data_IF_353635449879
#
_entry.id   IF_353635449879
#
_cell.length_a   1.000
_cell.length_b   1.000
_cell.length_c   1.000
_cell.angle_alpha   90.00
_cell.angle_beta   90.00
_cell.angle_gamma   90.00
#
_symmetry.space_group_name_H-M   'P 1'
#
loop_
_entity.id
_entity.type
_entity.pdbx_description
1 polymer ?
#
# COMPACT_ATOMS: atom_id res chain seq x y z
N UNK A 1 -7.83 -29.57 -3.88
CA UNK A 1 -8.93 -28.80 -4.13
C UNK A 1 -8.33 -27.25 -5.49
N UNK A 2 -9.16 -27.34 -6.57
CA UNK A 2 -9.05 -26.22 -7.25
C UNK A 2 -9.85 -25.27 -6.78
N UNK A 3 -9.02 -24.25 -6.28
CA UNK A 3 -9.53 -22.96 -6.23
C UNK A 3 -10.05 -23.02 -7.47
N UNK A 4 -11.34 -22.57 -7.85
CA UNK A 4 -11.63 -21.58 -9.12
C UNK A 4 -11.16 -20.29 -8.65
N UNK A 5 -10.70 -19.85 -10.36
CA UNK A 5 -9.76 -18.33 -10.74
C UNK A 5 -11.18 -17.69 -10.60
N UNK A 6 -11.27 -16.28 -9.86
CA UNK A 6 -12.36 -15.41 -10.31
C UNK A 6 -11.46 -14.08 -11.09
N UNK A 7 -11.72 -14.90 -12.24
CA UNK A 7 -11.62 -13.63 -13.28
C UNK A 7 -12.05 -12.33 -13.32
N UNK A 8 -13.18 -11.82 -12.66
CA UNK A 8 -13.72 -10.66 -12.40
C UNK A 8 -13.06 -9.88 -11.27
N UNK A 9 -12.40 -10.76 -10.01
CA UNK A 9 -11.09 -9.74 -8.91
C UNK A 9 -9.88 -9.79 -10.17
N UNK A 10 -9.38 -10.34 -10.51
CA UNK A 10 -8.44 -10.08 -11.38
C UNK A 10 -8.36 -8.91 -12.56
N UNK A 11 -10.06 -9.11 -13.39
CA UNK A 11 -10.18 -8.26 -14.35
C UNK A 11 -10.28 -6.99 -13.29
N UNK A 12 -10.54 -6.53 -12.15
CA UNK A 12 -10.82 -5.53 -12.01
C UNK A 12 -9.75 -5.19 -11.23
N UNK A 13 -9.02 -5.92 -10.24
CA UNK A 13 -7.68 -5.29 -9.79
C UNK A 13 -6.79 -4.77 -11.05
N UNK A 14 -6.37 -5.41 -11.57
CA UNK A 14 -5.57 -4.78 -13.47
C UNK A 14 -5.91 -4.06 -13.80
N UNK A 15 -7.07 -3.24 -13.82
CA UNK A 15 -7.90 -2.60 -14.15
C UNK A 15 -7.16 -1.28 -13.35
N UNK A 16 -7.82 -1.54 -12.33
CA UNK A 16 -8.08 -0.63 -11.27
C UNK A 16 -6.15 -0.20 -11.00
N UNK A 17 -5.41 -1.13 -10.75
CA UNK A 17 -3.83 -0.83 -11.07
C UNK A 17 -3.33 -0.33 -11.72
N UNK A 18 -3.85 -0.24 -13.16
CA UNK A 18 -3.71 0.11 -14.34
C UNK A 18 -3.84 2.08 -14.13
N UNK A 19 -4.96 2.28 -14.15
CA UNK A 19 -5.96 3.18 -13.97
C UNK A 19 -5.05 4.10 -12.83
N UNK A 20 -4.48 3.60 -11.95
CA UNK A 20 -4.15 4.42 -10.39
C UNK A 20 -2.81 4.51 -11.35
N UNK A 21 -1.91 3.58 -11.33
CA UNK A 21 -0.69 3.95 -12.01
C UNK A 21 -0.65 4.85 -13.20
N UNK A 22 -1.25 4.60 -14.17
CA UNK A 22 -1.73 6.30 -14.93
C UNK A 22 -2.21 7.22 -14.28
N UNK A 23 -3.13 7.59 -13.89
CA UNK A 23 -3.08 9.22 -12.58
C UNK A 23 -1.83 9.44 -12.40
N UNK A 24 -1.39 8.54 -11.21
CA UNK A 24 0.07 9.46 -10.37
C UNK A 24 1.40 9.34 -11.42
N UNK A 25 1.26 8.80 -12.35
CA UNK A 25 2.54 8.98 -13.80
C UNK A 25 2.04 10.39 -14.22
N UNK A 26 0.37 10.35 -14.86
CA UNK A 26 0.40 11.78 -15.22
C UNK A 26 0.03 13.08 -14.30
N UNK A 27 0.22 13.18 -12.78
CA UNK A 27 0.44 14.11 -11.73
C UNK A 27 2.03 14.32 -12.11
N UNK A 28 2.98 13.50 -12.42
CA UNK A 28 4.02 13.65 -12.28
C UNK A 28 5.27 12.74 -10.86
N UNK A 29 4.36 11.84 -10.39
CA UNK A 29 4.62 11.16 -8.99
C UNK A 29 5.98 10.93 -9.28
N UNK A 30 6.82 10.45 -8.37
CA UNK A 30 7.76 9.79 -8.78
C UNK A 30 7.39 8.06 -7.54
N UNK A 31 7.63 7.21 -8.32
CA UNK A 31 7.18 5.91 -8.32
C UNK A 31 6.16 5.89 -8.38
N UNK A 32 5.36 6.55 -9.65
CA UNK A 32 4.10 6.09 -9.61
C UNK A 32 3.41 4.73 -10.07
N UNK A 33 4.53 3.96 -10.92
CA UNK A 33 3.59 2.59 -10.88
C UNK A 33 3.51 1.82 -9.24
N UNK A 34 3.76 2.48 -8.17
CA UNK A 34 3.95 1.90 -6.59
C UNK A 34 2.29 2.00 -7.10
N UNK A 35 1.44 3.23 -6.70
CA UNK A 35 0.35 3.75 -7.12
C UNK A 35 -0.46 2.25 -7.47
N UNK A 36 -0.18 1.67 -8.48
CA UNK A 36 -0.72 0.31 -9.22
C UNK A 36 -0.90 -0.48 -7.81
N UNK A 37 0.46 -1.18 -7.38
CA UNK A 37 0.95 -1.66 -6.56
C UNK A 37 -0.05 -1.63 -4.80
N UNK A 38 -0.38 -0.60 -4.93
CA UNK A 38 -1.34 -0.53 -3.64
C UNK A 38 -2.90 -0.44 -3.65
N UNK A 39 -2.95 0.23 -5.10
CA UNK A 39 -4.50 0.05 -5.85
C UNK A 39 -4.55 -1.75 -5.78
N UNK A 40 -3.80 -3.16 -6.28
CA UNK A 40 -4.34 -3.69 -6.25
C UNK A 40 -4.17 -5.10 -4.80
N UNK A 41 -3.08 -4.12 -3.99
CA UNK A 41 -2.99 -4.71 -2.34
C UNK A 41 -4.25 -4.53 -1.47
N UNK A 42 -4.55 -2.99 -2.35
CA UNK A 42 -5.90 -2.26 -1.23
C UNK A 42 -7.73 -3.23 -2.03
N UNK A 43 -7.57 -4.15 -2.60
CA UNK A 43 -8.75 -4.46 -3.23
C UNK A 43 -8.79 -5.99 -2.75
N UNK A 44 -9.57 -6.27 -1.54
CA UNK A 44 -10.23 -7.10 -0.93
C UNK A 44 -11.29 -7.74 -1.49
N UNK A 45 -11.98 -8.71 -0.59
CA UNK A 45 -13.32 -9.78 -0.84
C UNK A 45 -14.52 -8.49 -0.75
N UNK A 46 -14.32 -8.30 0.70
CA UNK A 46 -15.33 -7.66 1.26
C UNK A 46 -15.27 -6.20 0.96
N UNK A 47 -16.21 -5.30 1.29
CA UNK A 47 -15.88 -3.91 1.60
C UNK A 47 -15.64 -3.43 2.86
N UNK A 48 -15.95 -4.08 4.05
CA UNK A 48 -15.58 -3.75 5.13
C UNK A 48 -14.40 -4.09 5.50
N UNK A 49 -13.91 -5.40 4.74
CA UNK A 49 -12.49 -5.84 4.69
C UNK A 49 -11.69 -4.25 4.16
N UNK A 50 -11.72 -3.87 2.99
CA UNK A 50 -11.22 -3.65 2.05
C UNK A 50 -10.95 -1.67 3.62
N UNK A 51 -11.94 -1.53 4.21
CA UNK A 51 -12.03 -0.07 4.48
C UNK A 51 -10.99 -0.79 5.64
N UNK A 52 -11.18 -1.76 6.26
CA UNK A 52 -10.38 -1.85 7.78
C UNK A 52 -9.17 -1.89 7.30
N UNK A 53 -8.47 -2.66 6.39
CA UNK A 53 -6.82 -3.39 5.38
C UNK A 53 -6.31 -1.16 5.19
N UNK A 54 -7.61 -0.63 4.54
CA UNK A 54 -6.67 0.93 4.37
C UNK A 54 -6.49 1.35 5.66
N UNK A 55 -7.04 1.45 6.50
CA UNK A 55 -7.30 2.20 7.89
C UNK A 55 -6.07 1.97 8.37
N UNK A 56 -5.72 0.35 8.42
CA UNK A 56 -4.58 -0.43 8.93
C UNK A 56 -2.97 0.59 8.16
N UNK A 57 -3.10 0.02 7.26
CA UNK A 57 -2.18 0.93 6.48
C UNK A 57 -1.90 2.37 5.95
N UNK A 58 -2.74 2.89 6.51
CA UNK A 58 -2.19 4.56 6.73
C UNK A 58 -1.82 4.69 8.05
N UNK A 59 -2.24 4.14 8.93
CA UNK A 59 -1.56 3.72 10.46
C UNK A 59 -0.29 3.40 10.59
N UNK A 60 -0.17 2.70 9.99
CA UNK A 60 1.21 2.23 9.28
C UNK A 60 2.19 2.67 8.51
N UNK A 61 1.83 3.48 7.46
CA UNK A 61 2.33 4.52 6.76
C UNK A 61 2.95 5.53 7.67
N UNK A 62 2.07 6.19 8.36
CA UNK A 62 2.23 6.99 9.37
C UNK A 62 3.86 6.53 10.25
N UNK A 63 3.49 5.29 10.79
CA UNK A 63 4.34 4.59 11.38
C UNK A 63 6.08 4.53 10.72
N UNK A 64 6.04 4.00 9.55
CA UNK A 64 6.96 3.80 8.91
C UNK A 64 7.77 4.69 8.33
N UNK A 65 7.08 5.82 8.10
CA UNK A 65 7.25 7.39 7.60
C UNK A 65 8.40 8.04 8.58
N UNK A 66 7.87 7.58 10.33
CA UNK A 66 8.22 8.43 11.16
C UNK A 66 10.12 7.71 11.49
N UNK A 67 9.17 6.43 11.55
CA UNK A 67 10.39 5.23 11.99
C UNK A 67 11.95 5.80 10.39
N UNK A 68 11.65 5.79 9.40
CA UNK A 68 12.23 6.25 8.47
C UNK A 68 12.93 7.70 8.74
N UNK A 69 12.26 8.59 8.89
CA UNK A 69 12.73 10.22 9.22
C UNK A 69 13.66 9.80 10.07
N UNK A 70 13.36 8.99 11.44
CA UNK A 70 14.15 8.93 13.19
C UNK A 70 15.80 8.32 12.50
N UNK A 71 15.17 7.21 11.79
CA UNK A 71 16.97 6.27 11.65
C UNK A 71 17.56 6.80 10.72
N UNK A 72 17.06 7.28 9.63
CA UNK A 72 17.95 7.67 8.43
C UNK A 72 18.25 9.17 8.59
N UNK A 73 18.03 10.07 9.71
CA UNK A 73 18.57 11.30 9.82
C UNK A 73 19.82 11.02 11.04
N UNK A 74 19.62 9.85 11.72
CA UNK A 74 20.93 9.78 12.55
C UNK A 74 22.22 8.60 12.08
N UNK A 75 21.67 7.35 11.68
CA UNK A 75 22.55 6.54 10.54
C UNK A 75 22.41 6.92 9.30
N UNK A 76 22.09 7.74 8.69
CA UNK A 76 22.37 7.95 7.14
C UNK A 76 21.61 7.28 6.33
N UNK A 77 21.16 7.29 5.06
CA UNK A 77 21.11 6.48 4.15
C UNK A 77 21.48 4.71 3.75
N UNK A 78 22.25 4.13 4.76
CA UNK A 78 23.14 2.47 4.49
C UNK A 78 21.84 1.49 4.38
N UNK A 79 22.45 0.27 3.73
CA UNK A 79 21.95 -0.61 3.80
C UNK A 79 21.57 -1.01 5.34
N UNK A 80 22.59 -1.12 6.43
CA UNK A 80 22.34 -1.54 7.64
C UNK A 80 21.46 -0.73 8.50
N UNK A 81 20.45 0.44 7.77
CA UNK A 81 20.02 1.11 8.39
C UNK A 81 18.60 0.99 7.97
N UNK A 82 18.52 0.50 7.15
CA UNK A 82 17.11 0.32 5.92
C UNK A 82 17.07 -1.14 6.40
N UNK A 83 18.01 -2.16 6.89
CA UNK A 83 17.60 -3.32 7.93
C UNK A 83 17.00 -2.82 9.02
N UNK A 84 18.04 -2.12 9.66
CA UNK A 84 16.96 -1.90 11.52
C UNK A 84 15.47 -1.38 10.75
N UNK A 85 15.73 -0.50 10.14
CA UNK A 85 14.34 0.02 9.79
C UNK A 85 13.17 -1.02 9.38
N UNK A 86 13.53 -1.83 8.47
CA UNK A 86 12.40 -3.03 8.39
C UNK A 86 12.26 -4.02 9.40
N UNK A 87 13.09 -4.48 10.34
CA UNK A 87 13.61 -5.32 11.31
C UNK A 87 11.95 -4.00 12.52
N UNK A 88 12.29 -2.96 12.62
CA UNK A 88 11.60 -2.33 13.55
C UNK A 88 9.98 -2.32 13.02
N UNK A 89 10.51 -2.05 12.06
CA UNK A 89 8.81 -2.09 11.49
C UNK A 89 8.17 -3.16 11.01
N UNK A 90 8.61 -4.01 10.82
CA UNK A 90 8.08 -5.45 10.93
C UNK A 90 7.67 -6.40 12.04
N UNK A 91 8.17 -5.80 13.02
CA UNK A 91 8.50 -6.18 14.70
C UNK A 91 6.74 -5.35 15.25
N UNK A 92 6.76 -4.06 14.59
CA UNK A 92 5.35 -2.84 15.18
C UNK A 92 4.32 -3.83 14.42
N UNK A 93 4.27 -4.16 13.02
CA UNK A 93 2.86 -4.71 12.73
C UNK A 93 2.61 -6.08 13.29
N UNK A 94 3.79 -6.95 13.26
CA UNK A 94 3.14 -7.89 13.76
C UNK A 94 3.11 -8.13 15.15
N UNK A 95 3.02 -7.09 16.07
CA UNK A 95 2.91 -6.84 17.32
C UNK A 95 1.19 -6.38 17.66
N UNK A 96 0.68 -5.41 16.64
CA UNK A 96 -0.14 -4.79 16.52
C UNK A 96 -1.35 -5.47 15.82
N UNK A 97 -0.94 -6.71 15.30
CA UNK A 97 -1.79 -7.61 14.02
C UNK A 97 -2.45 -6.58 12.96
N UNK A 98 -0.97 -6.15 12.56
CA UNK A 98 -1.16 -5.11 11.13
C UNK A 98 -0.31 -5.71 9.86
N UNK A 99 -0.33 -7.03 9.96
CA UNK A 99 0.84 -7.85 9.04
C UNK A 99 0.39 -7.86 7.10
N UNK A 100 -1.23 -7.11 7.39
CA UNK A 100 -1.67 -6.36 5.72
C UNK A 100 -0.87 -5.50 5.47
N UNK A 101 -0.72 -4.60 6.24
CA UNK A 101 -0.25 -3.53 6.08
C UNK A 101 1.45 -3.22 6.13
N UNK A 102 2.17 -4.42 6.17
CA UNK A 102 3.45 -4.25 6.29
C UNK A 102 4.44 -4.42 4.82
N UNK A 103 3.69 -5.31 3.95
CA UNK A 103 4.34 -5.58 2.23
C UNK A 103 4.66 -4.26 1.85
N UNK A 104 3.25 -3.05 1.77
CA UNK A 104 3.03 -2.22 1.07
C UNK A 104 3.87 -0.79 1.76
N UNK A 105 3.84 -0.53 3.24
CA UNK A 105 4.43 0.03 3.62
C UNK A 105 6.42 -0.28 3.61
N UNK A 106 6.39 -1.67 3.57
CA UNK A 106 7.91 -1.98 3.32
C UNK A 106 8.57 -1.36 2.06
N UNK A 107 7.61 -1.31 0.71
CA UNK A 107 8.03 -0.93 -0.08
C UNK A 107 8.12 0.92 -0.02
N UNK A 108 7.57 1.05 0.89
CA UNK A 108 7.46 3.15 1.34
C UNK A 108 9.22 3.22 1.69
N UNK A 109 9.01 2.70 2.53
CA UNK A 109 10.82 2.71 2.70
C UNK A 109 11.62 2.54 2.32
N UNK A 110 11.79 1.52 1.38
CA UNK A 110 12.68 1.52 0.36
C UNK A 110 12.78 3.07 -0.54
N UNK A 111 11.47 3.17 -0.50
CA UNK A 111 11.33 4.44 -1.81
C UNK A 111 11.66 5.69 -1.18
N UNK A 112 11.72 5.89 0.47
CA UNK A 112 13.11 6.51 0.87
C UNK A 112 14.19 6.51 0.99
N UNK A 113 15.00 5.48 0.95
CA UNK A 113 15.88 4.83 1.27
C UNK A 113 16.42 5.40 -0.41
N UNK A 114 15.51 4.85 -1.09
CA UNK A 114 16.23 4.97 -3.04
C UNK A 114 16.34 6.53 -3.34
N UNK A 115 15.05 7.21 -2.82
CA UNK A 115 15.43 8.51 -3.18
C UNK A 115 16.57 9.39 -2.16
N UNK A 116 17.14 9.18 -1.32
CA UNK A 116 17.65 9.63 -0.20
C UNK A 116 17.55 10.87 0.61
N UNK A 117 16.09 10.67 0.56
CA UNK A 117 15.38 11.37 1.15
C UNK A 117 14.10 11.14 2.31
N UNK A 118 14.15 12.66 2.90
CA UNK A 118 12.81 12.41 4.07
C UNK A 118 12.55 13.30 4.30
N UNK A 119 12.31 14.26 2.88
CA UNK A 119 11.68 15.21 3.32
C UNK A 119 10.24 15.66 3.12
N UNK A 120 9.59 16.87 3.42
CA UNK A 120 8.34 16.80 3.79
C UNK A 120 8.01 16.58 1.79
N UNK A 121 8.22 17.11 0.67
CA UNK A 121 7.89 16.75 -0.31
C UNK A 121 8.02 15.10 -0.86
N UNK A 122 8.79 14.19 -0.66
CA UNK A 122 8.36 13.33 -0.85
C UNK A 122 7.70 12.62 -0.23
N UNK A 123 7.63 12.79 1.25
CA UNK A 123 6.53 12.80 2.12
C UNK A 123 5.03 12.53 1.50
N UNK A 124 4.91 13.95 0.71
CA UNK A 124 3.65 13.94 0.09
C UNK A 124 3.66 13.62 -0.69
N UNK A 125 4.81 12.95 -2.06
CA UNK A 125 4.77 12.07 -2.94
C UNK A 125 4.23 10.87 -2.11
N UNK A 126 4.48 10.30 -1.18
CA UNK A 126 4.26 8.76 -0.57
C UNK A 126 2.70 8.96 -0.26
N UNK A 127 2.08 9.95 0.06
CA UNK A 127 1.06 9.85 0.46
C UNK A 127 0.19 9.93 -0.19
N UNK A 128 0.31 10.95 -1.38
CA UNK A 128 -0.69 11.24 -2.89
C UNK A 128 -0.38 9.47 -3.27
N UNK A 129 0.53 8.98 -3.78
CA UNK A 129 0.16 7.71 -4.25
C UNK A 129 -0.77 6.43 -3.27
N UNK A 130 -0.22 6.51 -2.14
CA UNK A 130 -1.12 6.03 -1.29
C UNK A 130 -2.74 6.44 -1.41
N UNK A 131 -3.01 7.44 -1.66
CA UNK A 131 -4.76 7.62 -1.57
C UNK A 131 -4.82 7.58 -2.79
N UNK A 132 -4.48 7.95 -4.04
CA UNK A 132 -4.80 7.43 -5.48
C UNK A 132 -4.41 5.99 -5.45
N UNK A 133 -3.72 5.34 -5.37
CA UNK A 133 -3.60 3.66 -5.10
C UNK A 133 -4.60 3.10 -4.56
N UNK A 134 -4.93 3.53 -3.04
CA UNK A 134 -5.96 3.43 -1.95
C UNK A 134 -7.25 3.57 -2.47
N UNK A 135 -7.29 5.02 -2.72
CA UNK A 135 -8.64 5.23 -3.69
C UNK A 135 -9.45 4.41 -4.40
N UNK A 136 -8.54 4.21 -5.44
CA UNK A 136 -9.01 3.76 -6.90
C UNK A 136 -9.65 2.14 -5.96
N UNK A 137 -8.94 1.76 -5.69
CA UNK A 137 -9.04 0.47 -4.73
C UNK A 137 -10.17 0.16 -4.07
N UNK A 138 -10.49 1.14 -3.38
CA UNK A 138 -11.75 1.33 -3.13
C UNK A 138 -13.06 1.37 -3.57
N UNK A 139 -12.75 2.41 -4.49
CA UNK A 139 -13.69 2.53 -5.64
C UNK A 139 -14.22 1.44 -6.60
N UNK A 140 -12.94 0.64 -7.11
CA UNK A 140 -13.42 -0.81 -7.70
C UNK A 140 -14.28 -2.06 -6.86
N UNK A 141 -13.76 -1.84 -5.66
CA UNK A 141 -13.93 -3.04 -4.60
C UNK A 141 -15.99 -2.55 -3.99
N UNK A 142 -16.25 -1.30 -4.41
CA UNK A 142 -17.75 -0.47 -4.41
C UNK A 142 -18.46 -0.82 -5.77
N UNK A 143 -17.97 -0.32 -6.68
CA UNK A 143 -18.30 -0.35 -7.80
C UNK A 143 -18.65 -1.72 -8.82
N UNK A 144 -17.41 -2.59 -8.45
CA UNK A 144 -17.34 -4.06 -9.08
C UNK A 144 -17.52 -4.65 -8.08
N UNK A 145 -18.55 -5.61 -7.17
CA UNK A 145 -18.35 -6.48 -6.35
C UNK A 145 -17.98 -7.94 -6.88
N UNK A 146 -17.46 -8.49 -6.19
CA UNK A 146 -16.71 -9.84 -6.66
C UNK A 146 -17.59 -11.31 -6.60
N UNK A 147 -18.61 -10.51 -6.48
CA UNK A 147 -20.21 -11.80 -6.04
C UNK A 147 -19.95 -13.06 -5.41
N UNK A 148 -18.64 -13.31 -4.58
CA UNK A 148 -18.56 -14.14 -3.37
C UNK A 148 -19.18 -13.76 -2.29
N UNK A 149 -19.73 -12.41 -1.78
CA UNK A 149 -20.29 -11.91 -1.01
C UNK A 149 -22.29 -12.61 -1.38
N UNK A 150 -22.40 -12.73 -2.57
CA UNK A 150 -23.97 -13.17 -3.13
C UNK A 150 -24.11 -14.80 -2.19
N UNK A 151 -23.03 -15.56 -2.32
CA UNK A 151 -22.67 -16.89 -2.11
C UNK A 151 -23.59 -17.14 -0.58
N UNK A 152 -22.65 -16.39 -0.03
CA UNK A 152 -22.91 -16.79 1.67
C UNK A 152 -24.32 -15.77 2.44
N UNK A 153 -25.04 -15.12 1.52
CA UNK A 153 -26.26 -14.38 2.18
C UNK A 153 -27.56 -15.30 1.94
N UNK A 154 -27.32 -16.40 0.99
CA UNK A 154 -28.05 -17.23 0.47
C UNK A 154 -27.71 -18.88 1.87
#
# INVERSE_FOLDING_TARGET
MTQRINWLKIAKTAVGAAIAAAIAYGLGLNYAVSAGIICLLTVCDTRKETLMVTLKRLMAFAAVTLLCTAVFSVAGFSIPALGVVLAVFLAFCSGLDMNEAAAMNSVIATHYFASADCSPQIMQNELTLFVIGAGIGVLMNIFVPTGIGRIRSI
#
